data_IF_987419349550
#
_entry.id   IF_987419349550
#
_cell.length_a   1.000
_cell.length_b   1.000
_cell.length_c   1.000
_cell.angle_alpha   90.00
_cell.angle_beta   90.00
_cell.angle_gamma   90.00
#
_symmetry.space_group_name_H-M   'P 1'
#
loop_
_entity.id
_entity.type
_entity.pdbx_description
1 polymer ?
#
# COMPACT_ATOMS: atom_id res chain seq x y z
N UNK A 1 29.24 -8.71 -23.22
CA UNK A 1 28.03 -7.73 -22.75
C UNK A 1 27.67 -8.51 -21.59
N UNK A 2 28.02 -7.71 -20.31
CA UNK A 2 27.51 -8.35 -19.28
C UNK A 2 26.36 -7.93 -18.49
N UNK A 3 25.79 -9.01 -18.15
CA UNK A 3 24.31 -8.43 -18.24
C UNK A 3 24.16 -8.51 -16.47
N UNK A 4 23.90 -7.02 -16.51
CA UNK A 4 24.01 -6.27 -15.10
C UNK A 4 22.64 -7.45 -14.17
N UNK A 5 22.54 -7.72 -13.44
CA UNK A 5 21.35 -8.19 -12.77
C UNK A 5 20.57 -7.19 -12.51
N UNK A 6 19.35 -7.59 -13.00
CA UNK A 6 18.32 -6.79 -12.86
C UNK A 6 18.22 -6.42 -11.47
N UNK A 7 18.17 -5.25 -10.72
CA UNK A 7 17.85 -4.92 -9.29
C UNK A 7 16.55 -5.23 -9.33
N UNK A 8 15.60 -6.00 -8.68
CA UNK A 8 15.17 -6.70 -8.84
C UNK A 8 14.10 -5.71 -7.07
N UNK A 9 13.40 -5.18 -7.12
CA UNK A 9 13.10 -4.46 -5.52
C UNK A 9 11.40 -5.22 -5.08
N UNK A 10 11.88 -5.50 -3.98
CA UNK A 10 10.26 -5.86 -3.09
C UNK A 10 10.01 -5.18 -2.44
N UNK A 11 8.52 -4.24 -2.67
CA UNK A 11 8.13 -3.23 -1.44
C UNK A 11 7.44 -4.11 -0.83
N UNK A 12 7.30 -4.01 0.51
CA UNK A 12 5.96 -4.19 1.00
C UNK A 12 5.35 -3.12 1.85
N UNK A 13 3.61 -3.01 1.77
CA UNK A 13 3.12 -2.19 2.53
C UNK A 13 2.44 -2.95 3.66
N UNK A 14 2.34 -2.45 4.78
CA UNK A 14 1.63 -3.70 6.25
C UNK A 14 1.13 -2.41 6.97
N UNK A 15 -0.25 -2.81 7.61
CA UNK A 15 -0.87 -1.88 8.16
C UNK A 15 -1.62 -3.32 9.41
N UNK A 16 -1.69 -2.83 10.30
CA UNK A 16 -2.38 -3.57 11.45
C UNK A 16 -3.86 -3.19 12.03
N UNK A 17 -4.63 -2.57 10.80
CA UNK A 17 -5.71 -2.12 10.43
C UNK A 17 -6.84 -3.09 10.88
N UNK A 18 -8.08 -2.78 10.80
CA UNK A 18 -8.80 -3.65 10.66
C UNK A 18 -9.18 -4.81 9.87
N UNK A 19 -8.43 -5.21 8.93
CA UNK A 19 -8.70 -6.26 8.00
C UNK A 19 -9.71 -6.40 6.76
N UNK A 20 -9.50 -7.47 6.14
CA UNK A 20 -10.35 -8.09 5.45
C UNK A 20 -11.03 -10.17 5.29
N UNK A 21 -11.84 -9.89 5.67
CA UNK A 21 -12.29 -11.50 5.66
C UNK A 21 -11.91 -11.92 4.18
N UNK A 22 -11.17 -13.52 3.93
CA UNK A 22 -10.94 -13.89 2.80
C UNK A 22 -12.25 -13.72 2.15
N UNK A 23 -13.42 -13.56 2.26
CA UNK A 23 -14.26 -13.68 1.49
C UNK A 23 -14.38 -12.18 0.76
N UNK A 24 -14.32 -11.05 1.74
CA UNK A 24 -14.48 -9.56 1.30
C UNK A 24 -12.93 -9.29 0.29
N UNK A 25 -12.18 -9.62 -0.01
CA UNK A 25 -10.64 -9.40 -0.16
C UNK A 25 -10.98 -8.96 -1.88
N UNK A 26 -11.55 -9.85 -2.58
CA UNK A 26 -12.13 -9.92 -3.77
C UNK A 26 -13.14 -8.31 -4.19
N UNK A 27 -13.85 -8.27 -3.34
CA UNK A 27 -14.94 -7.50 -3.49
C UNK A 27 -14.52 -5.69 -3.41
N UNK A 28 -13.41 -5.59 -2.43
CA UNK A 28 -12.34 -4.58 -1.53
C UNK A 28 -11.62 -4.26 -2.01
N UNK A 29 -10.49 -5.54 -1.61
CA UNK A 29 -8.60 -5.00 -2.04
C UNK A 29 -8.44 -5.28 -3.75
N UNK A 30 -9.07 -5.65 -4.13
CA UNK A 30 -9.09 -6.31 -5.72
C UNK A 30 -9.89 -5.57 -6.82
N UNK A 31 -10.50 -5.23 -6.14
CA UNK A 31 -12.02 -4.32 -6.77
C UNK A 31 -11.59 -3.20 -7.28
N UNK A 32 -11.62 -2.48 -8.83
CA UNK A 32 -11.07 -1.06 -9.11
C UNK A 32 -12.03 -0.73 -9.42
N UNK A 33 -11.94 0.76 -8.93
CA UNK A 33 -13.40 1.37 -8.74
C UNK A 33 -14.23 1.38 -7.63
N UNK A 34 -14.46 0.49 -6.49
CA UNK A 34 -15.46 -0.22 -5.42
C UNK A 34 -14.60 0.69 -4.28
N UNK A 35 -15.33 1.33 -3.69
CA UNK A 35 -14.99 1.80 -2.44
C UNK A 35 -16.18 1.55 -1.56
N UNK A 36 -16.15 1.63 -0.30
CA UNK A 36 -16.88 1.29 1.02
C UNK A 36 -16.95 2.77 1.64
N UNK A 37 -15.68 3.45 1.18
CA UNK A 37 -15.30 4.71 2.12
C UNK A 37 -16.49 5.67 1.59
N UNK A 38 -16.43 5.96 0.63
CA UNK A 38 -17.40 7.14 0.32
C UNK A 38 -18.63 7.67 0.71
N UNK A 39 -18.72 7.16 1.61
CA UNK A 39 -20.03 7.74 3.11
C UNK A 39 -19.50 8.15 4.06
N UNK A 40 -18.05 7.85 4.13
CA UNK A 40 -17.30 7.65 5.65
C UNK A 40 -15.89 9.53 5.25
N UNK A 41 -16.42 10.42 5.58
CA UNK A 41 -15.75 11.42 5.62
C UNK A 41 -14.22 11.50 6.31
N UNK A 42 -14.23 10.56 7.10
CA UNK A 42 -13.07 10.47 8.00
C UNK A 42 -11.80 9.47 7.42
N UNK A 43 -12.36 9.00 6.28
CA UNK A 43 -11.41 7.97 5.72
C UNK A 43 -11.18 8.65 4.40
N UNK A 44 -9.63 7.93 4.38
CA UNK A 44 -8.80 8.46 2.35
C UNK A 44 -8.81 7.82 1.94
N UNK A 45 -9.11 7.89 0.46
CA UNK A 45 -9.31 7.17 -0.65
C UNK A 45 -11.23 7.15 -1.27
N UNK A 46 -11.62 7.99 -1.86
CA UNK A 46 -12.91 7.85 -2.25
C UNK A 46 -13.08 6.61 -3.58
N UNK A 47 -12.03 6.90 -4.11
CA UNK A 47 -12.10 6.05 -6.03
C UNK A 47 -11.84 4.51 -6.22
N UNK A 48 -11.12 4.07 -4.28
CA UNK A 48 -10.66 2.78 -4.73
C UNK A 48 -9.95 2.62 -5.64
N UNK A 49 -8.90 3.76 -6.31
CA UNK A 49 -7.58 3.03 -7.69
C UNK A 49 -6.32 3.34 -6.88
N UNK A 50 -6.46 3.87 -5.95
CA UNK A 50 -4.81 3.97 -5.58
C UNK A 50 -3.92 2.53 -4.85
N UNK A 51 -4.65 2.01 -4.46
CA UNK A 51 -3.82 0.54 -4.09
C UNK A 51 -3.54 -0.37 -5.75
N UNK A 52 -4.10 -0.42 -6.75
CA UNK A 52 -4.16 -1.03 -7.49
C UNK A 52 -2.91 -0.45 -8.45
N UNK A 53 -2.82 0.88 -8.33
CA UNK A 53 -1.64 1.73 -9.65
C UNK A 53 -0.35 0.88 -9.20
N UNK A 54 -0.16 0.12 -8.02
CA UNK A 54 1.30 -0.45 -8.02
C UNK A 54 0.92 -1.74 -8.44
N UNK A 55 0.04 -2.58 -9.00
CA UNK A 55 0.04 -3.52 -9.58
C UNK A 55 0.37 -3.50 -11.40
N UNK A 56 0.43 -2.30 -11.67
CA UNK A 56 1.38 -1.51 -13.19
C UNK A 56 2.99 -1.85 -13.10
N UNK A 57 3.24 -1.46 -12.44
CA UNK A 57 5.07 -1.23 -11.77
C UNK A 57 5.52 -2.76 -11.19
N UNK A 58 4.64 -3.50 -10.76
CA UNK A 58 5.41 -5.14 -9.94
C UNK A 58 4.87 -6.13 -11.26
N UNK A 59 6.06 -7.08 -11.04
CA UNK A 59 5.70 -8.54 -11.69
C UNK A 59 4.99 -9.39 -10.84
N UNK A 60 4.73 -9.49 -9.79
CA UNK A 60 3.51 -10.22 -9.26
C UNK A 60 3.29 -8.96 -7.85
N UNK A 61 1.89 -9.11 -7.27
CA UNK A 61 1.91 -8.43 -6.01
C UNK A 61 0.82 -9.65 -5.19
N UNK A 62 1.10 -9.50 -4.20
CA UNK A 62 0.61 -10.50 -2.89
C UNK A 62 0.06 -9.91 -1.93
N UNK A 63 -1.38 -10.18 -1.71
CA UNK A 63 -2.30 -9.73 -1.26
C UNK A 63 -2.87 -10.73 0.16
N UNK A 64 -2.54 -9.85 1.91
CA UNK A 64 -2.40 -11.41 2.91
C UNK A 64 -3.40 -10.28 3.31
N UNK A 65 -4.47 -10.21 4.23
CA UNK A 65 -5.07 -9.99 5.23
C UNK A 65 -6.02 -10.89 6.12
N UNK A 66 -6.17 -10.18 7.15
CA UNK A 66 -6.79 -10.80 7.98
C UNK A 66 -7.95 -9.88 9.17
N UNK A 67 -9.25 -10.05 9.04
CA UNK A 67 -9.55 -9.45 9.55
C UNK A 67 -10.01 -9.24 11.37
N UNK A 68 -10.17 -8.47 12.22
CA UNK A 68 -10.30 -7.99 13.43
C UNK A 68 -11.24 -9.17 13.85
N UNK A 69 -10.89 -10.12 15.13
CA UNK A 69 -11.60 -11.04 15.57
C UNK A 69 -13.20 -10.02 16.32
N UNK A 70 -13.37 -9.31 16.86
CA UNK A 70 -14.15 -8.32 17.47
C UNK A 70 -14.85 -7.45 16.06
N UNK A 71 -14.71 -7.60 14.48
CA UNK A 71 -15.53 -7.00 13.64
C UNK A 71 -15.67 -8.02 12.51
N UNK A 72 -15.59 -9.43 12.83
CA UNK A 72 -16.30 -10.44 12.00
C UNK A 72 -17.62 -10.48 11.90
N UNK A 73 -18.58 -9.77 12.58
CA UNK A 73 -20.22 -9.80 12.71
C UNK A 73 -20.23 -11.76 11.95
N UNK A 74 -20.20 -12.28 12.43
CA UNK A 74 -20.32 -13.87 11.93
C UNK A 74 -19.58 -14.46 10.36
N UNK A 75 -18.80 -13.48 9.90
CA UNK A 75 -18.13 -14.55 8.80
C UNK A 75 -16.62 -15.30 9.17
N UNK A 76 -16.33 -16.04 8.24
CA UNK A 76 -15.63 -16.92 8.46
C UNK A 76 -13.89 -16.36 8.83
N UNK A 77 -13.22 -16.42 10.81
CA UNK A 77 -12.02 -15.86 10.30
C UNK A 77 -11.16 -16.84 10.15
N UNK A 78 -9.96 -15.89 9.34
CA UNK A 78 -8.84 -16.74 8.45
C UNK A 78 -7.85 -16.01 8.17
N UNK A 79 -6.94 -15.98 7.64
CA UNK A 79 -6.13 -15.37 6.58
C UNK A 79 -6.57 -15.48 5.05
N UNK A 80 -7.08 -14.71 4.69
CA UNK A 80 -6.91 -14.56 3.17
C UNK A 80 -5.77 -14.39 2.59
N UNK A 81 -5.39 -14.51 1.39
CA UNK A 81 -4.08 -14.30 0.97
C UNK A 81 -4.60 -14.69 -1.20
N UNK A 82 -3.70 -13.98 -1.88
CA UNK A 82 -3.97 -14.10 -3.32
C UNK A 82 -2.61 -13.32 -3.75
N UNK A 83 -2.52 -13.64 -5.20
CA UNK A 83 -1.37 -13.39 -6.01
C UNK A 83 -1.83 -12.36 -7.26
N UNK A 84 -1.60 -11.32 -7.40
CA UNK A 84 -2.03 -10.70 -8.41
C UNK A 84 -0.59 -10.69 -9.92
N UNK A 85 -1.26 -10.91 -11.10
CA UNK A 85 -0.10 -10.64 -11.82
C UNK A 85 -0.84 -9.91 -13.13
N UNK A 86 0.03 -9.22 -14.17
CA UNK A 86 -0.46 -8.62 -14.98
C UNK A 86 -0.39 -10.03 -16.16
N UNK A 87 -1.19 -9.72 -17.08
CA UNK A 87 -1.10 -10.73 -18.15
C UNK A 87 -1.40 -10.34 -19.48
N UNK A 88 -0.59 -10.60 -20.12
CA UNK A 88 -0.06 -9.93 -21.69
C UNK A 88 -0.45 -10.69 -22.60
N UNK A 89 -2.20 -11.31 -23.26
CA UNK A 89 -2.35 -11.86 -23.96
C UNK A 89 -1.56 -11.81 -25.19
N UNK A 90 -1.11 -12.96 -26.05
CA UNK A 90 -0.63 -13.19 -27.12
C UNK A 90 -1.51 -12.28 -28.43
N UNK A 91 -2.56 -12.69 -28.29
CA UNK A 91 -3.46 -12.89 -29.36
C UNK A 91 -4.58 -11.49 -28.90
N UNK A 92 -4.29 -10.68 -27.87
CA UNK A 92 -5.58 -9.31 -27.21
C UNK A 92 -4.87 -8.41 -27.49
N UNK A 93 -5.72 -6.86 -27.64
CA UNK A 93 -5.23 -5.86 -27.56
C UNK A 93 -5.27 -5.02 -26.49
N UNK A 94 -5.72 -5.85 -25.18
CA UNK A 94 -5.86 -5.33 -24.22
C UNK A 94 -5.31 -6.54 -22.80
N UNK A 95 -4.18 -6.15 -22.47
CA UNK A 95 -3.80 -6.53 -21.39
C UNK A 95 -4.55 -6.80 -19.90
N UNK A 96 -4.62 -7.41 -19.05
CA UNK A 96 -5.37 -7.61 -17.53
C UNK A 96 -4.74 -7.86 -16.56
N UNK A 97 -5.12 -7.28 -15.06
CA UNK A 97 -4.51 -8.41 -13.92
C UNK A 97 -5.57 -9.46 -14.03
N UNK A 98 -4.84 -10.27 -13.51
CA UNK A 98 -5.76 -12.03 -13.08
C UNK A 98 -5.05 -12.13 -11.15
N UNK A 99 -5.99 -12.62 -10.95
CA UNK A 99 -5.40 -13.24 -9.41
C UNK A 99 -5.52 -14.45 -9.05
N UNK A 100 -5.23 -15.01 -8.36
CA UNK A 100 -5.77 -16.41 -7.99
C UNK A 100 -6.88 -17.01 -7.30
N UNK A 101 -7.31 -17.39 -7.20
CA UNK A 101 -9.28 -17.46 -7.01
C UNK A 101 -8.90 -18.88 -6.22
N UNK A 102 -9.55 -19.02 -5.22
CA UNK A 102 -9.87 -20.67 -4.86
C UNK A 102 -11.20 -20.97 -5.04
N UNK A 103 -12.02 -20.42 -5.46
CA UNK A 103 -13.51 -20.53 -6.22
C UNK A 103 -13.66 -19.63 -7.59
N UNK A 104 -14.56 -20.41 -8.24
CA UNK A 104 -15.65 -19.53 -9.62
C UNK A 104 -15.94 -18.34 -8.81
N UNK A 105 -16.22 -18.08 -7.96
CA UNK A 105 -16.61 -16.61 -7.44
C UNK A 105 -15.98 -15.92 -7.33
N UNK A 106 -14.92 -16.20 -7.32
CA UNK A 106 -13.37 -15.32 -6.57
C UNK A 106 -13.18 -14.99 -5.46
N UNK A 107 -13.74 -16.73 -4.46
CA UNK A 107 -13.17 -16.45 -3.30
C UNK A 107 -11.52 -16.68 -3.40
N UNK A 108 -10.50 -15.82 -2.39
CA UNK A 108 -9.50 -16.71 -2.56
C UNK A 108 -9.23 -17.10 -1.45
N UNK A 109 -8.13 -18.08 -1.74
CA UNK A 109 -7.16 -18.60 -0.90
C UNK A 109 -7.09 -18.63 0.33
N UNK A 110 -7.10 -19.29 1.15
CA UNK A 110 -7.33 -19.05 2.88
C UNK A 110 -6.71 -20.17 3.89
N UNK A 111 -5.64 -19.45 4.88
CA UNK A 111 -5.26 -20.45 6.15
C UNK A 111 -6.67 -20.14 7.15
N UNK A 112 -6.38 -21.03 7.83
CA UNK A 112 -7.92 -21.13 9.36
C UNK A 112 -7.14 -20.43 10.22
N UNK A 113 -8.14 -20.06 11.12
CA UNK A 113 -7.72 -19.09 12.29
C UNK A 113 -7.04 -19.74 12.95
N UNK A 114 -6.87 -20.88 13.10
CA UNK A 114 -6.27 -22.01 14.35
C UNK A 114 -4.17 -22.18 13.74
N UNK A 115 -4.34 -21.85 12.77
CA UNK A 115 -3.22 -21.88 11.96
C UNK A 115 -2.71 -20.62 11.72
N UNK A 116 -3.15 -19.47 11.49
CA UNK A 116 -2.69 -18.33 11.59
C UNK A 116 -2.57 -17.81 12.92
N UNK A 117 -3.52 -18.61 14.23
CA UNK A 117 -2.87 -18.30 15.54
C UNK A 117 -1.46 -18.56 15.88
N UNK A 118 -1.03 -20.43 15.12
CA UNK A 118 0.07 -20.88 15.22
C UNK A 118 1.38 -19.99 14.69
N UNK A 119 1.02 -19.90 14.13
CA UNK A 119 1.91 -18.68 13.16
C UNK A 119 2.09 -17.06 13.36
N UNK A 120 0.87 -16.85 14.61
CA UNK A 120 0.98 -15.18 15.22
C UNK A 120 0.52 -14.60 13.98
N UNK A 121 -0.21 -14.66 12.99
CA UNK A 121 -0.48 -13.41 12.18
C UNK A 121 -1.62 -12.99 12.43
N UNK A 122 -1.59 -11.73 12.83
CA UNK A 122 -2.46 -10.74 13.75
C UNK A 122 -3.49 -10.04 12.54
N UNK A 123 -4.39 -9.37 13.04
CA UNK A 123 -5.27 -8.84 11.81
C UNK A 123 -4.40 -7.31 11.23
N UNK A 124 -5.12 -7.09 10.09
CA UNK A 124 -4.58 -6.24 9.10
C UNK A 124 -4.06 -6.47 7.74
N UNK A 125 -3.38 -5.68 6.88
CA UNK A 125 -3.31 -6.10 5.68
C UNK A 125 -1.65 -5.86 5.26
N UNK A 126 -1.53 -6.46 4.62
CA UNK A 126 0.11 -6.38 3.82
C UNK A 126 -0.02 -7.03 2.37
N UNK A 127 0.64 -6.06 1.78
CA UNK A 127 0.50 -5.68 0.40
C UNK A 127 2.34 -6.05 0.17
N UNK A 128 2.09 -6.98 -0.56
CA UNK A 128 4.01 -7.26 -0.94
C UNK A 128 4.28 -7.00 -2.80
N UNK A 129 4.59 -6.15 -3.17
CA UNK A 129 4.92 -6.33 -4.64
C UNK A 129 6.76 -6.74 -5.06
N UNK A 130 6.54 -7.79 -5.76
CA UNK A 130 7.48 -8.36 -6.19
C UNK A 130 7.82 -7.75 -7.70
N UNK A 131 9.17 -7.71 -7.35
CA UNK A 131 9.93 -6.90 -9.04
C UNK A 131 9.18 -5.54 -9.43
N UNK A 132 9.28 -4.56 -7.94
CA UNK A 132 9.03 -3.37 -8.47
C UNK A 132 9.89 -2.31 -8.90
N UNK A 133 9.42 -1.65 -10.19
CA UNK A 133 9.88 -1.28 -11.14
C UNK A 133 9.92 0.29 -11.12
N UNK A 134 11.07 1.16 -10.17
CA UNK A 134 11.50 2.24 -9.70
C UNK A 134 11.63 3.49 -11.14
N UNK A 135 11.66 2.83 -11.95
CA UNK A 135 11.81 3.50 -13.21
C UNK A 135 13.92 3.66 -13.19
N UNK A 136 14.11 4.59 -13.88
CA UNK A 136 15.55 4.97 -14.22
C UNK A 136 15.98 5.65 -12.43
N UNK A 137 17.04 4.91 -11.84
CA UNK A 137 18.01 5.44 -10.66
C UNK A 137 17.82 4.61 -9.28
N UNK A 138 17.21 3.23 -9.84
CA UNK A 138 17.65 2.06 -8.39
C UNK A 138 18.44 2.42 -7.41
N UNK A 139 19.55 3.02 -7.65
CA UNK A 139 20.81 2.79 -6.63
C UNK A 139 20.81 3.44 -5.33
N UNK A 140 20.36 4.67 -5.82
CA UNK A 140 19.57 5.92 -4.52
C UNK A 140 18.18 5.53 -3.98
N UNK A 141 17.59 4.82 -4.41
CA UNK A 141 15.98 4.42 -4.41
C UNK A 141 15.97 4.63 -2.77
N UNK A 142 16.47 3.80 -1.59
CA UNK A 142 15.82 4.61 0.18
C UNK A 142 16.04 5.83 0.03
N UNK A 143 16.93 6.43 0.04
CA UNK A 143 17.41 7.52 0.24
C UNK A 143 16.14 8.45 -0.27
N UNK A 144 15.72 8.37 -1.31
CA UNK A 144 15.07 8.89 -2.39
C UNK A 144 13.92 9.06 -1.79
N UNK A 145 13.12 7.64 -1.62
CA UNK A 145 11.96 7.29 -1.45
C UNK A 145 11.55 8.17 0.17
N UNK A 146 12.56 7.82 0.81
CA UNK A 146 12.66 8.89 1.95
C UNK A 146 12.44 9.74 1.63
N UNK A 147 12.64 10.94 1.17
CA UNK A 147 12.90 11.95 1.23
C UNK A 147 11.16 12.50 0.15
N UNK A 148 11.01 11.24 -0.49
CA UNK A 148 9.63 11.58 -2.11
C UNK A 148 8.60 11.92 -0.84
N UNK A 149 8.60 10.49 0.21
CA UNK A 149 7.36 10.69 1.30
C UNK A 149 7.19 11.31 1.94
N UNK A 150 8.51 11.99 2.38
CA UNK A 150 8.00 13.21 3.56
C UNK A 150 7.54 14.83 2.71
N UNK A 151 7.76 14.85 1.00
CA UNK A 151 8.09 15.79 0.78
C UNK A 151 5.99 15.46 0.07
N UNK A 152 5.55 14.74 -0.32
CA UNK A 152 4.50 14.34 -0.93
C UNK A 152 3.43 14.39 0.43
N UNK A 153 3.30 13.86 1.43
CA UNK A 153 2.87 13.74 2.42
C UNK A 153 3.00 15.01 3.24
N UNK A 154 1.92 15.84 3.12
CA UNK A 154 2.13 17.27 4.08
C UNK A 154 1.61 16.45 5.89
N UNK A 155 0.81 15.78 6.08
CA UNK A 155 0.50 15.85 7.98
C UNK A 155 -0.42 14.02 7.40
N UNK A 156 0.44 13.47 7.22
CA UNK A 156 -0.04 11.54 7.70
C UNK A 156 -0.56 11.40 8.73
N UNK A 157 -2.03 11.57 8.88
CA UNK A 157 -2.70 11.41 10.08
C UNK A 157 -2.28 10.34 10.93
N UNK A 158 -1.74 8.93 10.31
CA UNK A 158 -0.85 7.55 10.48
C UNK A 158 0.49 7.95 10.52
N UNK A 159 0.58 7.50 12.05
CA UNK A 159 2.14 7.63 11.81
C UNK A 159 2.70 6.31 11.18
N UNK A 160 3.46 6.17 10.31
CA UNK A 160 4.23 4.97 9.53
C UNK A 160 5.76 5.11 9.46
N UNK A 161 6.04 3.60 9.14
CA UNK A 161 7.73 3.87 9.05
C UNK A 161 8.04 3.32 7.93
N UNK A 162 9.33 3.57 7.54
CA UNK A 162 9.95 3.23 6.40
C UNK A 162 11.41 2.26 6.63
N UNK A 163 10.98 1.12 5.98
CA UNK A 163 12.03 -0.29 6.55
C UNK A 163 12.76 0.10 5.29
N UNK A 164 14.23 -0.05 5.46
CA UNK A 164 15.23 -0.64 4.26
C UNK A 164 16.28 -1.59 4.89
N UNK A 165 16.12 -2.90 4.62
CA UNK A 165 16.35 -3.71 5.83
C UNK A 165 16.45 -3.67 7.29
N UNK A 166 16.99 -3.46 7.54
CA UNK A 166 16.96 -3.56 9.29
C UNK A 166 17.00 -2.22 9.44
N UNK A 167 16.64 -1.11 8.46
CA UNK A 167 17.11 0.37 9.52
C UNK A 167 15.19 0.79 9.10
N UNK A 168 15.34 1.46 10.05
CA UNK A 168 13.93 2.21 10.32
C UNK A 168 14.04 3.58 10.31
N UNK A 169 13.28 4.33 9.61
CA UNK A 169 12.64 5.83 9.60
C UNK A 169 11.18 6.08 9.55
N UNK A 170 10.95 7.01 10.56
CA UNK A 170 9.61 7.73 10.71
C UNK A 170 9.65 8.51 9.83
N UNK A 171 8.63 8.63 8.66
CA UNK A 171 7.89 9.33 8.25
C UNK A 171 6.95 10.39 8.80
N UNK A 172 7.28 11.68 8.98
CA UNK A 172 6.83 12.85 9.22
C UNK A 172 5.44 13.66 8.73
N UNK A 173 6.26 13.80 7.30
CA UNK A 173 5.69 14.72 6.51
C UNK A 173 5.75 16.10 6.23
N UNK A 174 5.94 16.48 5.36
CA UNK A 174 6.05 17.69 5.07
C UNK A 174 5.91 18.93 6.30
N UNK A 175 4.57 18.99 6.46
CA UNK A 175 4.14 19.42 7.86
C UNK A 175 5.14 19.84 9.21
N UNK A 176 5.57 18.82 9.64
CA UNK A 176 6.69 18.35 10.30
C UNK A 176 7.49 18.86 10.03
N UNK A 177 8.58 18.88 9.05
CA UNK A 177 9.55 19.40 8.64
C UNK A 177 9.97 21.01 8.31
N UNK A 178 8.46 21.46 7.74
CA UNK A 178 8.53 22.71 7.95
C UNK A 178 8.10 23.78 9.26
N UNK A 179 7.53 22.91 10.45
CA UNK A 179 7.63 23.21 11.63
C UNK A 179 9.18 23.07 12.50
N UNK A 180 9.93 22.67 12.07
CA UNK A 180 11.20 21.98 12.68
C UNK A 180 11.88 22.84 11.75
N UNK A 181 11.78 23.77 11.59
CA UNK A 181 12.67 24.74 10.62
C UNK A 181 14.24 25.45 11.54
N UNK A 182 14.00 25.29 13.09
CA UNK A 182 14.98 25.54 13.37
C UNK A 182 16.41 24.86 13.03
N UNK A 183 16.47 23.81 12.65
CA UNK A 183 17.65 23.40 12.29
C UNK A 183 18.30 23.78 11.01
N UNK A 184 19.66 23.62 11.12
CA UNK A 184 20.20 23.81 9.83
C UNK A 184 20.03 22.61 8.70
N UNK A 185 19.51 21.50 8.72
CA UNK A 185 18.54 20.17 7.61
C UNK A 185 17.71 20.79 6.61
N UNK A 186 16.98 22.17 7.07
CA UNK A 186 16.07 22.25 6.39
C UNK A 186 16.77 22.88 5.26
N UNK A 187 17.11 22.65 4.23
CA UNK A 187 18.42 23.54 3.30
C UNK A 187 17.73 23.69 1.84
N UNK A 188 16.50 23.23 1.50
CA UNK A 188 16.19 23.57 0.15
C UNK A 188 14.64 24.01 0.27
N UNK A 189 13.81 24.31 1.51
CA UNK A 189 12.92 24.51 1.26
C UNK A 189 12.61 26.57 1.95
N UNK A 190 12.22 27.30 1.02
CA UNK A 190 12.15 28.32 1.27
C UNK A 190 10.99 28.31 2.48
N UNK A 191 11.79 29.24 3.61
CA UNK A 191 10.86 29.33 4.33
C UNK A 191 9.26 30.13 4.30
N UNK A 192 8.57 28.97 4.62
CA UNK A 192 6.97 29.81 4.49
C UNK A 192 6.79 30.26 6.09
N UNK A 193 7.13 31.56 6.25
CA UNK A 193 7.02 32.43 7.12
C UNK A 193 5.53 32.54 7.25
N UNK A 194 4.39 32.31 6.91
CA UNK A 194 3.41 32.11 6.74
C UNK A 194 2.54 30.91 6.18
N UNK A 195 1.59 30.19 7.23
CA UNK A 195 0.78 29.11 6.62
C UNK A 195 -0.63 29.83 6.83
N UNK A 196 -0.95 29.90 5.12
CA UNK A 196 -1.86 30.56 5.09
C UNK A 196 -3.09 29.55 5.42
N UNK A 197 -4.14 30.35 5.90
CA UNK A 197 -5.49 28.97 6.36
C UNK A 197 -6.35 28.77 4.75
N UNK A 198 -6.49 27.29 5.29
CA UNK A 198 -7.42 27.01 4.03
C UNK A 198 -8.54 28.03 3.64
N UNK A 199 -8.28 27.97 2.25
CA UNK A 199 -9.54 28.86 1.70
C UNK A 199 -10.19 27.97 1.22
N UNK A 200 -11.85 28.69 1.42
CA UNK A 200 -13.12 27.44 1.18
C UNK A 200 -12.90 27.77 -0.77
N UNK A 201 -12.53 26.57 -1.49
CA UNK A 201 -12.83 25.90 -2.65
C UNK A 201 -14.14 26.13 -2.76
N UNK A 202 -14.71 27.20 -3.77
CA UNK A 202 -16.31 27.57 -4.23
C UNK A 202 -16.43 26.05 -4.83
N UNK A 203 -17.56 26.01 -4.78
CA UNK A 203 -18.57 25.49 -5.05
C UNK A 203 -19.42 25.71 -6.72
#
# INVERSE_FOLDING_TARGET
>A
MYDKPSREFTVAVEDDGIGQTPAAIHRTLLSLGSTTKADKWYLIGVFGQGGSAAYFVSKYSWVISRRAADLLQGETDGVGWTVIKHVFPKNRRDDYYAYLAATPEGAVPFISAADAEAAKIGHGTRFVHIGYDFGRGGSAITRQLYTALNHVLYNPILPFELYVGTTAAVVYGNGYRLSSLGGSRATNAPALDKVFPPQPVGV
#
